data_IF_002191123072
#
_entry.id   IF_002191123072
#
_cell.length_a   1.000
_cell.length_b   1.000
_cell.length_c   1.000
_cell.angle_alpha   90.00
_cell.angle_beta   90.00
_cell.angle_gamma   90.00
#
_symmetry.space_group_name_H-M   'P 1'
#
loop_
_entity.id
_entity.type
_entity.pdbx_description
1 polymer ?
#
# COMPACT_ATOMS: atom_id res chain seq x y z
N UNK A 1 13.08 26.99 -19.85
CA UNK A 1 13.91 26.51 -19.56
C UNK A 1 13.85 25.95 -17.94
N UNK A 2 13.65 25.05 -17.83
CA UNK A 2 13.37 24.49 -16.30
C UNK A 2 14.35 23.35 -15.83
N UNK A 3 15.45 24.37 -15.27
CA UNK A 3 16.21 22.90 -14.56
C UNK A 3 15.32 22.86 -13.03
N UNK A 4 14.64 21.79 -13.08
CA UNK A 4 14.42 21.50 -11.53
C UNK A 4 15.33 20.88 -10.92
N UNK A 5 16.61 21.57 -9.81
CA UNK A 5 17.30 20.99 -9.24
C UNK A 5 17.17 19.65 -8.46
N UNK A 6 17.37 18.35 -9.38
CA UNK A 6 17.59 17.04 -8.57
C UNK A 6 18.69 16.78 -7.70
N UNK A 7 18.88 17.45 -6.31
CA UNK A 7 20.12 16.87 -5.68
C UNK A 7 20.14 15.28 -5.23
N UNK A 8 21.23 14.75 -5.76
CA UNK A 8 21.12 13.36 -5.01
C UNK A 8 21.07 13.73 -3.57
N UNK A 9 20.64 12.14 -2.99
CA UNK A 9 20.80 12.09 -1.59
C UNK A 9 22.12 12.55 -1.03
N UNK A 10 23.18 12.23 -1.96
CA UNK A 10 24.86 12.34 -1.17
C UNK A 10 25.06 13.62 -1.80
N UNK A 11 24.53 14.93 -2.65
CA UNK A 11 25.14 16.31 -2.37
C UNK A 11 23.81 16.87 -1.13
N UNK A 12 22.69 16.47 -1.19
CA UNK A 12 22.28 16.68 0.24
C UNK A 12 22.69 16.34 1.44
N UNK A 13 22.85 15.14 1.84
CA UNK A 13 23.66 14.94 3.22
C UNK A 13 25.02 15.77 3.61
N UNK A 14 25.91 15.94 2.47
CA UNK A 14 27.28 16.57 2.59
C UNK A 14 26.74 17.98 2.62
N UNK A 15 25.78 18.41 1.95
CA UNK A 15 25.39 20.18 2.20
C UNK A 15 24.75 20.59 3.24
N UNK A 16 23.89 19.45 3.88
CA UNK A 16 22.97 19.95 5.39
C UNK A 16 23.10 19.65 6.28
N UNK A 17 23.74 18.23 6.26
CA UNK A 17 23.81 17.00 7.78
C UNK A 17 24.97 17.12 7.97
N UNK A 18 26.10 17.15 7.35
CA UNK A 18 27.30 17.19 8.26
C UNK A 18 28.05 15.83 8.07
N UNK A 19 27.21 15.02 7.42
CA UNK A 19 27.03 13.46 7.61
C UNK A 19 27.69 13.11 5.95
N UNK A 20 28.89 12.19 5.99
CA UNK A 20 29.29 11.52 5.47
C UNK A 20 28.69 9.99 4.94
N UNK A 21 27.39 9.69 3.93
CA UNK A 21 26.95 9.12 4.07
C UNK A 21 28.55 7.88 3.52
N UNK A 22 28.41 7.00 3.81
CA UNK A 22 29.59 5.63 3.58
C UNK A 22 29.82 5.61 1.57
N UNK A 23 31.08 5.57 1.37
CA UNK A 23 31.10 5.40 0.23
C UNK A 23 31.21 3.73 -0.55
N UNK A 24 30.40 3.72 -1.32
CA UNK A 24 30.53 2.65 -2.39
C UNK A 24 31.60 1.73 -2.40
N UNK A 25 31.07 0.72 -2.21
CA UNK A 25 32.42 -0.58 -2.47
C UNK A 25 32.92 -0.64 -3.23
N UNK A 26 34.38 -0.62 -3.35
CA UNK A 26 35.33 -0.89 -4.60
C UNK A 26 35.28 -2.04 -4.72
N UNK A 27 35.00 -2.56 -5.83
CA UNK A 27 35.16 -3.97 -6.48
C UNK A 27 36.35 -4.58 -5.97
N UNK A 28 36.63 -5.10 -4.80
CA UNK A 28 37.21 -6.28 -4.22
C UNK A 28 36.64 -7.39 -3.77
N UNK A 29 37.25 -8.65 -4.37
CA UNK A 29 36.85 -10.48 -4.85
C UNK A 29 35.99 -10.85 -3.68
N UNK A 30 34.74 -10.85 -4.15
CA UNK A 30 33.38 -11.91 -3.03
C UNK A 30 34.49 -13.40 -3.40
N UNK A 31 35.02 -13.50 -2.60
CA UNK A 31 35.66 -15.68 -2.73
C UNK A 31 34.05 -16.45 -2.79
N UNK A 32 33.96 -17.39 -3.85
CA UNK A 32 33.07 -17.65 -4.24
C UNK A 32 33.43 -19.44 -3.88
N UNK A 33 33.33 -19.66 -2.53
CA UNK A 33 33.01 -20.76 -1.63
C UNK A 33 31.46 -21.22 -1.49
N UNK A 34 30.69 -21.27 -2.28
CA UNK A 34 29.76 -22.21 -2.29
C UNK A 34 28.48 -22.29 -3.39
N UNK A 35 29.02 -21.67 -4.74
CA UNK A 35 27.80 -21.60 -5.50
C UNK A 35 28.40 -22.86 -6.31
N UNK A 36 27.44 -24.63 -6.70
CA UNK A 36 27.12 -25.04 -7.28
C UNK A 36 26.79 -24.53 -8.57
N UNK A 37 28.23 -24.16 -9.52
CA UNK A 37 28.01 -24.10 -10.77
C UNK A 37 27.57 -24.92 -11.55
N UNK A 38 26.21 -24.80 -12.14
CA UNK A 38 24.83 -24.96 -12.59
C UNK A 38 25.60 -26.24 -14.14
N UNK A 39 25.04 -27.00 -14.37
CA UNK A 39 25.87 -27.88 -15.18
C UNK A 39 25.83 -26.44 -16.89
N UNK A 40 26.92 -26.71 -17.80
CA UNK A 40 26.88 -25.82 -18.70
C UNK A 40 26.04 -26.48 -19.83
N UNK A 41 24.84 -27.42 -19.84
CA UNK A 41 23.78 -27.34 -20.78
C UNK A 41 22.34 -28.29 -19.45
N UNK A 42 21.46 -27.85 -19.55
CA UNK A 42 20.48 -28.60 -18.87
C UNK A 42 19.07 -28.45 -19.39
N UNK A 43 18.38 -29.87 -19.76
CA UNK A 43 17.05 -29.87 -20.38
C UNK A 43 16.31 -30.59 -19.62
N UNK A 44 15.53 -30.22 -19.19
CA UNK A 44 14.23 -31.09 -18.51
C UNK A 44 13.18 -31.97 -19.17
N UNK A 45 13.93 -31.99 -20.29
CA UNK A 45 12.96 -32.90 -21.56
C UNK A 45 13.56 -34.55 -21.37
N UNK A 46 15.02 -34.37 -20.75
CA UNK A 46 15.55 -35.69 -20.88
C UNK A 46 15.62 -36.45 -18.91
N UNK A 47 14.81 -35.50 -18.58
CA UNK A 47 15.12 -36.04 -16.84
C UNK A 47 13.01 -36.25 -16.84
N UNK A 48 12.51 -36.63 -17.68
CA UNK A 48 11.19 -36.83 -18.04
C UNK A 48 10.42 -35.60 -17.16
N UNK A 49 10.49 -34.38 -17.08
CA UNK A 49 10.05 -33.66 -15.97
C UNK A 49 9.05 -32.72 -17.00
N UNK A 50 8.92 -33.10 -18.71
CA UNK A 50 8.66 -32.37 -19.29
C UNK A 50 7.49 -33.36 -20.41
N UNK A 51 6.37 -32.71 -20.48
CA UNK A 51 5.41 -33.42 -21.20
C UNK A 51 5.16 -33.15 -22.49
N UNK A 52 4.46 -33.60 -23.71
CA UNK A 52 4.52 -33.79 -24.93
C UNK A 52 4.22 -32.48 -25.22
N UNK A 53 4.51 -32.11 -26.61
CA UNK A 53 4.59 -31.04 -27.12
C UNK A 53 2.81 -30.97 -27.67
N UNK A 54 2.31 -30.00 -26.92
CA UNK A 54 0.59 -29.74 -27.45
C UNK A 54 0.74 -28.57 -28.30
N UNK A 55 -0.52 -28.58 -29.01
CA UNK A 55 -0.74 -27.67 -30.02
C UNK A 55 -2.11 -26.44 -29.80
N UNK A 56 -2.11 -25.44 -29.50
CA UNK A 56 -3.23 -24.43 -28.98
C UNK A 56 -4.03 -24.09 -30.08
N UNK A 57 -3.75 -24.50 -31.63
CA UNK A 57 -4.93 -24.02 -32.36
C UNK A 57 -4.14 -22.62 -32.55
N UNK A 58 -5.35 -21.99 -33.11
CA UNK A 58 -5.73 -20.06 -33.77
C UNK A 58 -6.50 -19.61 -32.17
N UNK A 59 -5.89 -20.15 -30.95
CA UNK A 59 -7.44 -19.80 -29.81
C UNK A 59 -6.43 -17.97 -29.15
N UNK A 60 -4.96 -18.15 -29.27
CA UNK A 60 -3.92 -17.37 -28.50
C UNK A 60 -3.98 -17.65 -27.29
N UNK A 61 -4.26 -19.20 -27.28
CA UNK A 61 -4.09 -19.60 -25.49
C UNK A 61 -2.83 -19.96 -24.72
N UNK A 62 -1.80 -19.30 -25.49
CA UNK A 62 -0.08 -20.02 -25.16
C UNK A 62 -0.25 -20.01 -23.73
N UNK A 63 -0.64 -19.20 -23.06
CA UNK A 63 -0.54 -18.86 -21.31
C UNK A 63 -1.40 -19.98 -20.96
N UNK A 64 -2.12 -20.58 -21.38
CA UNK A 64 -2.99 -21.83 -20.35
C UNK A 64 -1.76 -22.99 -20.84
N UNK A 65 -1.60 -23.30 -22.04
CA UNK A 65 -0.58 -24.43 -22.65
C UNK A 65 0.96 -23.87 -21.46
N UNK A 66 1.44 -23.03 -21.63
CA UNK A 66 2.66 -22.26 -20.76
C UNK A 66 2.45 -22.84 -19.38
N UNK A 67 1.18 -22.54 -18.83
CA UNK A 67 0.90 -22.73 -17.30
C UNK A 67 0.49 -23.91 -16.80
N UNK A 68 -0.07 -25.30 -17.62
CA UNK A 68 0.31 -26.52 -17.23
C UNK A 68 1.21 -27.15 -17.65
N UNK A 69 2.37 -26.72 -18.29
CA UNK A 69 3.48 -27.39 -18.37
C UNK A 69 3.93 -27.61 -17.43
N UNK A 70 4.20 -25.64 -16.50
CA UNK A 70 4.58 -25.69 -15.26
C UNK A 70 4.53 -26.14 -14.37
N UNK A 71 3.59 -26.41 -14.49
CA UNK A 71 2.29 -27.40 -12.90
C UNK A 71 2.90 -28.72 -13.20
N UNK A 72 3.01 -29.39 -13.94
CA UNK A 72 3.05 -30.52 -14.28
C UNK A 72 4.72 -30.76 -13.83
N UNK A 73 5.34 -29.56 -14.17
CA UNK A 73 7.35 -30.05 -14.19
C UNK A 73 7.21 -29.73 -12.40
N UNK A 74 6.46 -28.96 -11.84
CA UNK A 74 6.63 -28.45 -10.51
C UNK A 74 5.98 -30.16 -9.81
N UNK A 75 5.00 -30.84 -10.34
CA UNK A 75 4.70 -31.82 -9.39
C UNK A 75 5.49 -32.96 -10.09
N UNK A 76 6.26 -33.25 -11.19
CA UNK A 76 7.45 -34.04 -11.21
C UNK A 76 8.55 -33.87 -10.36
N UNK A 77 8.73 -32.52 -9.94
CA UNK A 77 10.05 -32.31 -8.94
C UNK A 77 9.57 -32.77 -7.69
N UNK A 78 8.09 -33.16 -7.32
CA UNK A 78 8.02 -33.62 -6.06
C UNK A 78 7.40 -34.39 -5.71
N UNK A 79 7.28 -35.43 -6.81
CA UNK A 79 6.81 -36.38 -6.80
C UNK A 79 7.51 -37.69 -7.87
N UNK A 80 8.65 -37.23 -8.54
CA UNK A 80 9.54 -37.64 -9.62
C UNK A 80 8.44 -38.48 -10.49
N UNK A 81 6.83 -38.40 -10.60
CA UNK A 81 6.18 -38.64 -11.86
C UNK A 81 5.68 -37.49 -12.19
N UNK A 82 5.96 -37.21 -13.76
CA UNK A 82 5.01 -36.63 -14.66
C UNK A 82 3.59 -37.27 -14.49
N UNK A 83 2.85 -35.58 -14.27
CA UNK A 83 1.27 -35.92 -14.35
C UNK A 83 1.13 -35.15 -15.55
N UNK A 84 0.09 -35.76 -16.45
CA UNK A 84 -0.03 -35.18 -17.82
C UNK A 84 -1.81 -34.76 -17.89
N UNK A 85 -2.02 -33.15 -17.59
CA UNK A 85 -3.23 -32.48 -17.41
C UNK A 85 -3.60 -32.09 -19.12
N UNK A 86 -5.23 -31.88 -19.11
CA UNK A 86 -5.67 -31.29 -19.99
C UNK A 86 -5.58 -29.44 -19.85
N UNK A 87 -5.63 -28.97 -21.02
CA UNK A 87 -5.75 -27.77 -21.22
C UNK A 87 -7.07 -27.04 -21.48
N UNK A 88 -7.44 -26.70 -21.07
CA UNK A 88 -9.34 -26.59 -21.56
C UNK A 88 -9.61 -24.96 -21.23
N UNK A 89 -9.43 -24.11 -22.38
CA UNK A 89 -10.35 -22.46 -22.63
C UNK A 89 -11.88 -21.99 -22.58
N UNK A 90 -12.33 -22.04 -21.65
CA UNK A 90 -13.64 -21.35 -21.66
C UNK A 90 -14.05 -20.03 -22.41
N UNK A 91 -15.22 -20.26 -23.49
CA UNK A 91 -15.54 -18.68 -23.53
C UNK A 91 -17.01 -18.34 -23.21
N UNK A 92 -16.67 -17.24 -22.38
CA UNK A 92 -17.89 -16.39 -21.23
C UNK A 92 -18.70 -15.97 -22.49
N UNK A 93 -20.03 -15.41 -22.50
CA UNK A 93 -20.82 -14.58 -22.85
C UNK A 93 -22.21 -14.84 -22.28
N UNK A 94 -22.79 -13.84 -21.98
CA UNK A 94 -24.13 -13.37 -21.72
C UNK A 94 -25.07 -14.32 -21.10
N UNK A 95 -25.62 -13.36 -19.72
CA UNK A 95 -26.33 -13.84 -18.62
C UNK A 95 -27.54 -13.10 -18.38
N UNK A 96 -28.51 -13.36 -18.43
CA UNK A 96 -29.79 -12.45 -17.94
C UNK A 96 -30.17 -13.14 -16.88
N UNK A 97 -30.67 -12.52 -15.79
CA UNK A 97 -31.39 -12.24 -14.20
C UNK A 97 -32.47 -13.37 -14.47
N UNK A 98 -32.60 -14.18 -13.74
CA UNK A 98 -34.15 -14.79 -13.64
C UNK A 98 -33.95 -15.32 -12.53
N UNK A 99 -35.15 -14.75 -11.35
CA UNK A 99 -35.32 -15.15 -10.29
C UNK A 99 -35.58 -16.36 -9.38
N UNK A 100 -34.53 -17.67 -9.66
CA UNK A 100 -35.08 -18.91 -8.72
C UNK A 100 -34.11 -19.86 -8.49
N UNK A 101 -32.39 -19.47 -8.81
CA UNK A 101 -31.25 -20.51 -8.51
C UNK A 101 -30.65 -20.05 -7.03
N UNK A 102 -30.74 -19.95 -5.97
CA UNK A 102 -30.35 -19.45 -4.57
C UNK A 102 -29.33 -20.59 -4.74
N UNK A 103 -27.76 -20.05 -4.55
CA UNK A 103 -26.91 -20.54 -3.55
C UNK A 103 -25.59 -21.60 -4.12
N UNK A 104 -25.88 -22.26 -5.53
CA UNK A 104 -25.01 -23.05 -5.86
C UNK A 104 -23.84 -22.25 -6.63
N UNK A 105 -24.23 -20.89 -6.87
CA UNK A 105 -22.89 -20.30 -8.28
C UNK A 105 -21.92 -19.97 -7.71
N UNK A 106 -21.73 -19.84 -6.07
CA UNK A 106 -20.74 -18.75 -6.12
C UNK A 106 -19.32 -19.57 -5.35
N UNK A 107 -19.17 -20.85 -5.51
CA UNK A 107 -18.25 -21.72 -5.19
C UNK A 107 -17.26 -21.21 -6.50
N UNK A 108 -17.81 -21.01 -7.67
CA UNK A 108 -16.78 -21.51 -9.32
C UNK A 108 -15.63 -19.98 -9.14
N UNK A 109 -15.66 -18.89 -8.06
CA UNK A 109 -15.33 -17.87 -8.65
C UNK A 109 -13.89 -17.25 -8.04
N UNK A 110 -13.31 -18.01 -7.62
CA UNK A 110 -11.54 -17.84 -6.95
C UNK A 110 -10.97 -18.66 -7.81
N UNK A 111 -9.90 -18.62 -8.70
CA UNK A 111 -8.62 -18.28 -8.66
C UNK A 111 -8.41 -17.92 -10.01
N UNK A 112 -7.18 -16.98 -10.35
CA UNK A 112 -6.29 -16.51 -11.53
C UNK A 112 -4.96 -16.26 -10.87
N UNK A 113 -3.72 -17.25 -10.69
CA UNK A 113 -3.67 -18.35 -11.81
C UNK A 113 -3.51 -19.97 -11.25
N UNK A 114 -4.25 -19.87 -10.43
CA UNK A 114 -5.44 -21.37 -10.72
C UNK A 114 -6.72 -22.27 -10.58
N UNK A 115 -6.89 -21.27 -12.20
CA UNK A 115 -8.38 -22.12 -12.73
C UNK A 115 -8.08 -23.32 -13.25
N UNK A 116 -7.11 -24.11 -12.84
CA UNK A 116 -7.38 -25.60 -13.20
C UNK A 116 -8.16 -26.50 -12.88
N UNK A 117 -9.46 -26.29 -12.75
CA UNK A 117 -10.66 -27.01 -12.43
C UNK A 117 -10.45 -28.64 -12.59
N UNK A 118 -9.41 -28.97 -11.58
CA UNK A 118 -8.88 -30.52 -11.50
C UNK A 118 -10.27 -31.36 -10.63
N UNK A 119 -10.30 -32.33 -12.34
CA UNK A 119 -11.43 -33.65 -11.94
C UNK A 119 -10.62 -34.27 -11.84
N UNK A 120 -9.73 -34.94 -10.51
CA UNK A 120 -9.12 -36.34 -10.09
C UNK A 120 -9.84 -36.30 -8.53
N UNK A 121 -10.15 -37.43 -8.53
CA UNK A 121 -11.12 -37.40 -6.97
C UNK A 121 -10.00 -37.87 -6.08
N UNK A 122 -8.67 -37.84 -6.23
CA UNK A 122 -7.63 -38.69 -5.36
C UNK A 122 -7.13 -36.99 -4.77
N UNK A 123 -6.98 -36.05 -5.65
CA UNK A 123 -6.50 -35.05 -5.41
C UNK A 123 -7.15 -33.81 -4.64
N UNK A 124 -8.97 -34.15 -5.20
CA UNK A 124 -10.23 -33.25 -4.45
C UNK A 124 -10.30 -34.21 -3.18
N UNK A 125 -9.92 -35.35 -3.03
CA UNK A 125 -9.59 -35.76 -1.13
C UNK A 125 -8.00 -35.23 -0.25
N UNK A 126 -7.66 -35.06 -1.09
CA UNK A 126 -6.28 -34.04 0.11
C UNK A 126 -6.46 -32.67 -0.03
N UNK A 127 -7.32 -32.35 -0.71
CA UNK A 127 -7.71 -31.02 -1.00
C UNK A 127 -9.19 -30.93 0.27
N UNK A 128 -10.14 -31.21 -0.28
CA UNK A 128 -11.20 -31.38 1.03
C UNK A 128 -10.22 -31.65 2.60
N UNK A 129 -9.54 -32.70 2.81
CA UNK A 129 -8.99 -32.97 4.00
C UNK A 129 -8.36 -31.46 4.92
N UNK A 130 -7.93 -30.76 3.77
CA UNK A 130 -6.66 -30.11 4.50
C UNK A 130 -7.70 -28.00 3.92
N UNK A 131 -8.45 -28.49 3.30
CA UNK A 131 -9.59 -26.73 2.95
C UNK A 131 -10.95 -26.97 3.44
N UNK A 132 -11.49 -28.53 3.50
CA UNK A 132 -13.20 -28.59 3.76
C UNK A 132 -13.29 -28.13 5.08
N UNK A 133 -12.90 -28.09 6.19
CA UNK A 133 -12.69 -27.59 7.45
C UNK A 133 -12.72 -26.19 7.79
N UNK A 134 -11.71 -25.35 6.65
CA UNK A 134 -11.67 -24.32 6.93
C UNK A 134 -12.66 -23.60 5.71
N UNK A 135 -13.43 -24.21 5.07
CA UNK A 135 -14.48 -23.75 3.84
C UNK A 135 -15.57 -23.89 4.76
N UNK A 136 -15.82 -24.75 5.22
CA UNK A 136 -16.95 -25.30 6.01
C UNK A 136 -17.49 -23.94 7.19
N UNK A 137 -16.12 -23.74 8.34
CA UNK A 137 -16.20 -22.81 9.25
C UNK A 137 -16.35 -21.73 8.30
N UNK A 138 -15.70 -21.00 7.27
CA UNK A 138 -15.99 -20.15 6.10
C UNK A 138 -17.54 -19.48 5.96
N UNK A 139 -17.99 -20.40 5.75
CA UNK A 139 -19.25 -20.64 4.96
C UNK A 139 -20.29 -20.69 6.03
N UNK A 140 -20.37 -20.82 7.60
CA UNK A 140 -20.71 -20.65 8.70
C UNK A 140 -20.52 -19.62 9.42
N UNK A 141 -19.16 -18.88 9.34
CA UNK A 141 -18.76 -17.84 9.86
C UNK A 141 -19.23 -16.52 9.18
N UNK A 142 -19.33 -16.40 7.50
CA UNK A 142 -19.86 -15.88 6.46
C UNK A 142 -21.42 -15.04 6.85
N UNK A 143 -21.64 -16.49 6.78
CA UNK A 143 -23.32 -16.96 7.00
C UNK A 143 -24.03 -16.07 8.29
N UNK A 144 -23.61 -16.34 9.41
CA UNK A 144 -23.31 -15.61 10.40
C UNK A 144 -22.81 -14.38 10.66
N UNK A 145 -22.06 -13.95 10.27
CA UNK A 145 -21.89 -12.15 10.08
C UNK A 145 -23.03 -11.77 9.38
N UNK A 146 -23.50 -12.75 8.08
CA UNK A 146 -24.11 -11.45 7.70
C UNK A 146 -25.75 -11.68 8.24
N UNK A 147 -25.87 -12.81 9.40
CA UNK A 147 -27.66 -12.92 10.10
C UNK A 147 -27.44 -11.76 10.91
N UNK A 148 -26.07 -11.20 11.26
CA UNK A 148 -25.70 -10.54 12.41
C UNK A 148 -25.51 -9.32 12.17
N UNK A 149 -25.55 -8.33 10.40
CA UNK A 149 -24.93 -7.54 9.80
C UNK A 149 -25.52 -6.18 10.13
N UNK A 150 -26.84 -6.44 10.82
CA UNK A 150 -27.80 -5.16 11.15
C UNK A 150 -27.78 -4.75 12.46
N UNK A 151 -27.12 -5.67 13.35
CA UNK A 151 -26.43 -5.37 14.86
C UNK A 151 -25.34 -4.87 14.53
N UNK A 152 -24.20 -5.37 14.07
CA UNK A 152 -23.09 -4.99 13.96
C UNK A 152 -23.17 -3.46 13.36
N UNK A 153 -24.08 -3.06 12.28
CA UNK A 153 -24.21 -1.95 11.75
C UNK A 153 -24.74 -0.59 12.86
N UNK A 154 -25.54 -1.34 13.79
CA UNK A 154 -26.23 -0.03 15.02
C UNK A 154 -24.92 -0.19 15.79
N UNK A 155 -24.10 -0.95 16.15
CA UNK A 155 -22.92 -0.84 16.91
C UNK A 155 -21.59 0.09 16.22
N UNK A 156 -22.12 -0.23 14.98
CA UNK A 156 -20.71 0.73 14.21
C UNK A 156 -21.28 2.25 13.93
N UNK A 157 -22.59 2.41 14.01
CA UNK A 157 -23.12 3.64 14.31
C UNK A 157 -22.83 4.24 15.37
N UNK A 158 -23.04 3.75 16.46
CA UNK A 158 -23.05 4.12 18.15
C UNK A 158 -21.22 4.37 18.24
N UNK A 159 -20.89 3.52 17.52
CA UNK A 159 -19.02 3.83 17.89
C UNK A 159 -18.57 4.94 17.17
N UNK A 160 -18.81 4.78 15.62
CA UNK A 160 -17.90 6.17 15.09
C UNK A 160 -18.96 7.37 15.30
N UNK A 161 -20.43 7.60 15.86
CA UNK A 161 -21.10 8.52 16.10
C UNK A 161 -21.84 8.81 14.84
N UNK A 162 -22.27 7.69 13.73
CA UNK A 162 -22.86 8.14 12.69
C UNK A 162 -24.35 8.38 12.57
N UNK A 163 -24.73 9.62 12.10
CA UNK A 163 -26.06 10.11 11.57
C UNK A 163 -26.31 10.17 10.05
N UNK A 164 -27.49 9.32 9.80
CA UNK A 164 -28.14 9.62 8.15
C UNK A 164 -29.73 10.18 8.56
N UNK A 165 -29.80 10.20 7.10
CA UNK A 165 -31.39 10.58 7.05
C UNK A 165 -32.54 9.16 6.56
N UNK A 166 -33.26 8.19 7.05
CA UNK A 166 -33.95 7.21 6.81
C UNK A 166 -33.56 6.58 5.31
N UNK A 167 -33.90 7.37 4.57
CA UNK A 167 -33.81 6.55 2.78
C UNK A 167 -31.70 6.48 2.76
N UNK A 168 -30.83 7.18 3.41
CA UNK A 168 -29.24 6.86 3.27
C UNK A 168 -28.95 5.75 4.68
N UNK A 169 -30.12 5.65 5.48
CA UNK A 169 -29.31 5.01 6.04
C UNK A 169 -29.36 3.29 6.19
N UNK A 170 -30.48 3.31 5.03
CA UNK A 170 -31.08 1.87 4.63
C UNK A 170 -29.91 1.15 3.23
N UNK A 171 -29.14 2.63 2.47
CA UNK A 171 -28.69 2.70 1.46
C UNK A 171 -26.66 2.42 2.13
N UNK A 172 -26.55 3.25 3.19
CA UNK A 172 -25.33 3.16 3.90
C UNK A 172 -25.45 1.44 4.88
N UNK A 173 -26.27 1.45 4.90
CA UNK A 173 -26.35 -0.27 5.94
C UNK A 173 -26.05 -1.39 4.47
N UNK A 174 -26.88 -1.50 3.20
CA UNK A 174 -26.36 -1.89 1.71
C UNK A 174 -24.78 -2.02 1.54
N UNK A 175 -24.10 -0.87 1.72
CA UNK A 175 -22.86 -0.69 1.38
C UNK A 175 -22.04 -1.22 2.93
N UNK A 176 -22.27 -0.95 4.12
CA UNK A 176 -21.72 -1.85 4.93
C UNK A 176 -21.68 -3.05 5.07
N UNK A 177 -22.89 -3.65 5.08
CA UNK A 177 -22.61 -5.43 4.80
C UNK A 177 -21.75 -6.14 3.86
N UNK A 178 -21.88 -5.09 2.49
CA UNK A 178 -20.85 -5.62 1.48
C UNK A 178 -19.60 -5.33 2.10
N UNK A 179 -18.89 -3.98 2.45
CA UNK A 179 -17.56 -4.05 3.00
C UNK A 179 -17.74 -4.40 4.16
N UNK A 180 -18.41 -5.64 5.36
CA UNK A 180 -18.12 -6.32 6.12
C UNK A 180 -17.74 -7.53 5.11
N UNK A 181 -18.19 -8.29 4.64
CA UNK A 181 -17.71 -9.57 3.37
C UNK A 181 -16.25 -8.93 3.12
N UNK A 182 -15.88 -8.02 2.58
CA UNK A 182 -14.81 -7.53 2.12
C UNK A 182 -13.85 -7.62 2.96
N UNK A 183 -14.21 -7.26 4.41
CA UNK A 183 -12.86 -7.25 5.04
C UNK A 183 -13.06 -8.64 5.46
N UNK A 184 -13.99 -9.37 5.92
CA UNK A 184 -13.55 -10.85 6.00
C UNK A 184 -13.26 -11.35 4.96
N UNK A 185 -13.26 -11.60 3.89
CA UNK A 185 -12.25 -11.91 2.48
C UNK A 185 -11.12 -11.12 2.98
N UNK A 186 -10.80 -10.75 2.97
CA UNK A 186 -8.98 -9.63 3.17
C UNK A 186 -8.23 -10.32 4.57
N UNK A 187 -9.57 -11.08 5.34
CA UNK A 187 -8.67 -11.17 7.04
C UNK A 187 -8.51 -12.83 6.36
N UNK A 188 -9.18 -13.39 5.90
CA UNK A 188 -9.20 -14.87 5.11
C UNK A 188 -7.49 -14.84 4.25
N UNK A 189 -7.64 -14.24 3.50
CA UNK A 189 -6.52 -13.73 2.61
C UNK A 189 -4.88 -13.34 3.47
N UNK A 190 -5.43 -12.75 4.21
CA UNK A 190 -3.91 -12.04 5.30
C UNK A 190 -3.51 -13.38 5.89
N UNK A 191 -1.88 -13.40 5.87
CA UNK A 191 -1.30 -14.49 6.30
C UNK A 191 -0.99 -14.09 7.90
N UNK A 192 -1.93 -13.77 8.60
CA UNK A 192 -2.06 -14.15 10.03
C UNK A 192 -0.79 -12.56 10.73
N UNK A 193 -0.38 -11.59 10.00
CA UNK A 193 0.14 -10.55 9.95
C UNK A 193 -0.39 -9.00 10.52
N UNK A 194 -1.65 -8.83 9.81
CA UNK A 194 -2.40 -7.94 10.16
C UNK A 194 -4.30 -8.02 10.58
N UNK A 195 -4.96 -7.63 11.05
CA UNK A 195 -6.15 -7.45 11.63
C UNK A 195 -6.68 -6.83 10.56
N UNK A 196 -8.01 -7.30 10.07
CA UNK A 196 -9.33 -6.17 9.15
C UNK A 196 -10.34 -6.56 9.98
N UNK A 197 -11.04 -5.46 9.43
CA UNK A 197 -12.63 -5.47 9.83
C UNK A 197 -13.08 -4.31 10.06
N UNK A 198 -14.37 -3.95 10.84
CA UNK A 198 -14.85 -2.96 10.99
C UNK A 198 -13.95 -1.76 11.44
N UNK A 199 -14.11 -0.39 10.77
CA UNK A 199 -13.25 1.13 10.83
C UNK A 199 -14.49 1.99 10.68
N UNK A 200 -14.14 2.92 11.10
CA UNK A 200 -15.37 4.17 10.57
C UNK A 200 -15.39 4.68 9.21
N UNK A 201 -14.57 3.63 8.19
CA UNK A 201 -14.69 3.76 6.65
C UNK A 201 -15.59 2.41 6.09
N UNK A 202 -16.41 1.73 7.04
CA UNK A 202 -17.43 0.60 7.10
C UNK A 202 -18.63 0.95 5.78
N UNK A 203 -19.14 1.97 6.14
CA UNK A 203 -20.45 2.78 5.31
C UNK A 203 -20.14 3.53 4.15
N UNK A 204 -18.63 3.49 3.64
CA UNK A 204 -18.46 3.96 2.35
C UNK A 204 -17.82 3.28 1.23
N UNK A 205 -17.77 3.62 -0.17
CA UNK A 205 -18.31 3.30 -0.95
C UNK A 205 -16.78 2.67 -1.28
N UNK A 206 -15.70 1.72 -2.63
CA UNK A 206 -14.70 1.97 -2.70
C UNK A 206 -14.25 3.62 -3.48
N UNK A 207 -15.37 4.24 -4.25
CA UNK A 207 -15.18 5.35 -4.88
C UNK A 207 -15.34 6.61 -3.95
N UNK A 208 -16.37 6.54 -3.02
CA UNK A 208 -16.25 7.26 -2.02
C UNK A 208 -15.20 7.71 -1.06
N UNK A 209 -14.39 6.19 -0.48
CA UNK A 209 -13.34 5.95 0.12
C UNK A 209 -12.08 6.63 -0.42
N UNK A 210 -11.96 6.80 -1.69
CA UNK A 210 -10.92 6.84 -2.76
C UNK A 210 -10.54 8.57 -2.88
N UNK A 211 -12.26 8.93 -3.38
CA UNK A 211 -12.56 10.34 -3.95
C UNK A 211 -12.11 11.36 -2.26
N UNK A 212 -12.53 11.03 -1.14
CA UNK A 212 -12.15 11.66 0.30
C UNK A 212 -11.22 11.50 0.58
N UNK A 213 -10.51 10.40 0.86
CA UNK A 213 -9.39 10.04 1.83
C UNK A 213 -7.92 9.93 0.95
N UNK A 214 -8.29 9.77 -0.05
CA UNK A 214 -6.82 9.64 -1.06
C UNK A 214 -6.58 10.92 -1.49
N UNK A 215 -5.59 11.02 -1.98
CA UNK A 215 -5.31 12.34 -3.07
C UNK A 215 -4.11 12.93 -3.01
N UNK A 216 -2.82 11.31 -3.46
CA UNK A 216 -1.54 11.92 -4.32
C UNK A 216 -1.96 11.99 -5.82
N UNK A 217 -1.28 12.68 -6.14
CA UNK A 217 -1.38 12.55 -7.88
C UNK A 217 -0.09 12.51 -8.67
N UNK A 218 -0.03 10.97 -8.43
CA UNK A 218 1.72 10.50 -8.87
C UNK A 218 2.24 10.64 -10.56
N UNK A 219 2.62 11.84 -10.60
CA UNK A 219 2.89 11.85 -11.85
C UNK A 219 4.01 11.04 -12.39
N UNK A 220 4.18 10.11 -12.27
CA UNK A 220 5.69 9.00 -12.44
C UNK A 220 6.73 10.01 -12.19
N UNK A 221 7.72 9.64 -11.38
CA UNK A 221 9.10 9.40 -11.49
C UNK A 221 10.16 8.59 -11.94
N UNK A 222 10.89 9.22 -12.72
CA UNK A 222 12.00 8.02 -13.52
C UNK A 222 12.13 6.63 -12.24
N UNK A 223 12.36 5.94 -12.01
CA UNK A 223 12.43 4.88 -11.17
C UNK A 223 14.22 5.05 -11.09
N UNK A 224 14.37 6.07 -10.78
CA UNK A 224 16.02 6.20 -10.43
C UNK A 224 16.31 5.20 -8.99
N UNK A 225 16.35 3.77 -9.31
CA UNK A 225 17.02 2.60 -8.43
C UNK A 225 18.82 3.36 -7.89
N UNK A 226 18.68 2.53 -7.04
CA UNK A 226 19.91 3.03 -6.46
C UNK A 226 21.41 2.45 -7.41
N UNK A 227 21.72 3.24 -8.12
CA UNK A 227 23.17 3.14 -9.09
C UNK A 227 23.91 1.95 -8.74
N UNK A 228 24.65 1.71 -7.13
CA UNK A 228 25.33 0.71 -6.68
C UNK A 228 24.60 0.37 -4.95
N UNK A 229 25.02 -0.99 -5.09
CA UNK A 229 24.67 -1.28 -3.81
C UNK A 229 25.83 -0.84 -2.72
N UNK A 230 25.08 -0.30 -1.85
CA UNK A 230 26.82 0.58 -0.52
C UNK A 230 26.29 -0.80 -0.18
N UNK A 231 27.66 -0.84 0.56
CA UNK A 231 27.93 -2.18 1.34
C UNK A 231 26.65 -2.08 2.83
N UNK A 232 25.64 -3.31 2.83
CA UNK A 232 25.14 -3.42 3.29
C UNK A 232 25.29 -3.26 4.63
N UNK A 233 24.61 -1.79 5.09
CA UNK A 233 24.64 -1.63 6.00
C UNK A 233 24.42 -2.58 6.97
N UNK A 234 24.28 -3.10 7.49
CA UNK A 234 24.32 -4.41 8.34
C UNK A 234 23.80 -3.48 9.58
N UNK A 235 22.10 -3.21 9.39
CA UNK A 235 21.52 -2.21 10.30
C UNK A 235 21.19 -3.44 11.27
N UNK A 236 21.95 -3.01 13.04
CA UNK A 236 22.01 -4.26 13.54
C UNK A 236 20.12 -4.28 13.99
N UNK A 237 19.86 -5.10 14.80
CA UNK A 237 18.28 -5.08 14.65
C UNK A 237 17.39 -4.49 15.40
N UNK A 238 17.82 -3.14 15.50
CA UNK A 238 18.03 -2.32 16.50
C UNK A 238 15.85 -1.44 15.88
N UNK A 239 15.04 -1.64 16.56
CA UNK A 239 13.89 -0.68 16.11
C UNK A 239 14.14 0.56 16.24
N UNK A 240 13.34 1.61 15.82
CA UNK A 240 13.65 3.18 16.12
C UNK A 240 12.38 3.98 15.77
N UNK A 241 11.76 4.98 16.64
CA UNK A 241 10.32 5.49 16.26
C UNK A 241 10.56 6.89 16.62
N UNK A 242 9.99 7.86 15.79
CA UNK A 242 10.67 9.26 15.82
C UNK A 242 9.77 9.83 17.23
N UNK A 243 8.77 9.05 17.68
CA UNK A 243 7.11 9.40 18.21
C UNK A 243 8.39 9.47 19.78
N UNK A 244 8.85 8.31 19.73
CA UNK A 244 10.20 8.16 21.44
C UNK A 244 10.81 9.37 21.70
N UNK A 245 11.40 10.29 20.38
CA UNK A 245 12.34 11.40 20.44
C UNK A 245 11.50 12.35 19.76
N UNK A 246 9.86 12.69 19.69
CA UNK A 246 9.32 14.68 19.99
C UNK A 246 9.02 15.10 18.38
N UNK A 247 9.93 14.02 17.62
CA UNK A 247 9.94 14.74 16.39
C UNK A 247 8.41 14.05 15.50
N UNK A 248 7.43 14.40 15.86
CA UNK A 248 5.87 13.40 15.46
C UNK A 248 4.92 14.34 16.11
N UNK A 249 4.39 15.29 15.40
CA UNK A 249 3.40 15.38 15.70
C UNK A 249 1.73 14.37 16.03
N UNK A 250 1.15 15.11 16.88
CA UNK A 250 -0.50 14.44 17.15
C UNK A 250 -0.83 13.83 15.59
N UNK A 251 -1.49 12.61 15.94
CA UNK A 251 -2.43 12.46 14.60
C UNK A 251 -3.45 13.36 14.13
N UNK A 252 -3.57 12.99 12.84
CA UNK A 252 -4.90 14.31 12.50
C UNK A 252 -5.66 13.84 11.74
N UNK A 253 -7.20 14.34 11.24
CA UNK A 253 -7.59 14.18 10.68
C UNK A 253 -8.36 14.75 8.79
N UNK A 254 -7.85 14.43 7.95
CA UNK A 254 -8.22 15.07 6.63
C UNK A 254 -9.60 15.50 6.39
N UNK A 255 -10.24 14.43 7.18
CA UNK A 255 -12.15 14.20 6.95
C UNK A 255 -12.13 14.34 5.26
N UNK A 256 -12.95 14.70 4.40
CA UNK A 256 -13.80 14.16 3.36
C UNK A 256 -12.81 15.36 2.09
N UNK A 257 -11.32 14.85 2.52
CA UNK A 257 -10.54 16.05 1.27
C UNK A 257 -9.41 15.19 1.27
N UNK A 258 -9.39 15.30 -0.46
CA UNK A 258 -7.94 14.81 -1.02
C UNK A 258 -6.50 15.23 -0.75
N UNK A 259 -6.52 15.66 0.71
CA UNK A 259 -4.97 16.46 1.33
C UNK A 259 -3.99 15.62 1.84
N UNK A 260 -4.44 14.14 1.44
CA UNK A 260 -3.04 13.38 2.27
C UNK A 260 -1.72 13.95 1.99
N UNK A 261 -1.41 14.46 0.63
CA UNK A 261 -0.07 14.72 0.34
C UNK A 261 0.17 16.17 1.39
N UNK A 262 -0.81 17.03 1.93
CA UNK A 262 -0.57 18.31 2.79
C UNK A 262 -0.13 17.91 3.65
N UNK A 263 -1.11 17.01 4.66
CA UNK A 263 -0.44 16.25 5.76
C UNK A 263 0.63 15.17 6.04
N UNK A 264 1.16 14.96 5.12
CA UNK A 264 2.40 14.24 4.63
C UNK A 264 4.04 15.12 4.75
N UNK A 265 3.74 16.24 3.92
CA UNK A 265 4.62 16.92 3.54
C UNK A 265 4.92 18.08 4.70
N UNK A 266 3.46 18.62 5.31
CA UNK A 266 3.76 19.29 6.91
C UNK A 266 4.31 18.58 7.36
N UNK A 267 3.78 17.47 8.12
CA UNK A 267 4.04 16.47 8.97
C UNK A 267 5.79 15.70 8.82
N UNK A 268 6.45 16.11 7.55
CA UNK A 268 7.98 16.07 7.48
C UNK A 268 8.51 17.03 8.03
N UNK A 269 8.49 18.41 7.67
CA UNK A 269 8.32 19.31 8.06
C UNK A 269 8.33 20.01 9.34
N UNK A 270 7.66 19.67 10.16
CA UNK A 270 7.21 19.73 11.60
C UNK A 270 8.57 18.74 12.33
N UNK A 271 8.99 17.57 11.82
CA UNK A 271 9.59 17.23 12.32
C UNK A 271 11.18 17.39 11.79
N UNK A 272 11.34 18.11 10.75
CA UNK A 272 12.71 18.66 10.49
C UNK A 272 12.87 19.77 11.22
N UNK A 273 11.88 20.34 11.36
CA UNK A 273 11.55 21.97 12.64
C UNK A 273 12.27 21.96 13.64
N UNK A 274 11.72 20.33 14.32
CA UNK A 274 11.86 20.14 15.61
C UNK A 274 13.40 19.63 15.86
N UNK A 275 13.89 18.95 14.71
CA UNK A 275 15.83 18.38 14.49
C UNK A 275 16.68 19.88 14.31
N UNK A 276 16.12 20.52 13.89
CA UNK A 276 16.55 21.63 13.78
C UNK A 276 16.50 22.83 15.11
N UNK A 277 15.69 22.69 15.64
CA UNK A 277 15.32 23.69 16.54
C UNK A 277 14.69 23.77 17.89
N UNK A 278 14.63 22.42 18.56
CA UNK A 278 13.84 22.04 19.34
C UNK A 278 12.82 22.01 19.50
N UNK A 279 11.80 23.06 18.62
CA UNK A 279 10.72 23.33 18.66
C UNK A 279 9.66 22.66 17.83
N UNK A 280 8.58 21.57 18.46
CA UNK A 280 8.00 20.81 17.76
C UNK A 280 6.69 21.85 17.46
N UNK A 281 6.74 22.33 16.06
CA UNK A 281 5.14 23.24 15.80
C UNK A 281 4.22 22.74 15.28
N UNK A 282 2.83 22.94 15.40
CA UNK A 282 2.04 22.88 15.04
C UNK A 282 1.65 23.53 13.20
N UNK A 283 2.01 22.97 12.61
CA UNK A 283 2.07 24.11 11.02
C UNK A 283 0.64 24.00 10.40
N UNK A 284 -0.07 24.48 9.13
CA UNK A 284 -1.16 24.75 8.51
C UNK A 284 -1.32 24.26 7.23
N UNK A 285 -2.00 22.67 7.09
CA UNK A 285 -2.41 22.06 6.19
C UNK A 285 -3.27 23.23 5.25
N UNK A 286 -3.87 23.75 5.91
CA UNK A 286 -5.00 24.74 4.97
C UNK A 286 -4.17 25.58 4.29
N UNK A 287 -3.04 26.17 5.05
CA UNK A 287 -2.56 27.45 3.72
C UNK A 287 -2.09 26.66 2.68
N UNK A 288 -1.57 25.25 3.38
CA UNK A 288 -0.79 24.77 1.58
C UNK A 288 -1.93 24.16 0.76
N UNK A 289 -3.39 23.72 1.33
CA UNK A 289 -4.32 23.48 0.51
C UNK A 289 -5.17 25.00 -0.64
N UNK A 290 -4.52 26.05 0.29
CA UNK A 290 -5.24 27.04 -0.16
C UNK A 290 -4.66 28.13 -1.09
N UNK A 291 -2.93 28.15 -0.83
CA UNK A 291 -2.18 29.10 -1.18
C UNK A 291 -1.17 28.46 -2.42
N UNK A 292 -1.10 26.98 -2.06
CA UNK A 292 -0.63 26.26 -3.53
C UNK A 292 -0.81 26.34 -4.33
N UNK A 293 -0.34 26.90 -5.69
CA UNK A 293 -0.74 27.58 -6.38
C UNK A 293 -0.56 26.55 -8.32
N UNK A 294 0.58 25.10 -7.46
CA UNK A 294 0.53 24.01 -8.51
C UNK A 294 -0.27 22.96 -8.19
N UNK A 295 -0.24 22.36 -6.86
CA UNK A 295 -1.61 21.44 -6.47
C UNK A 295 -2.54 21.75 -6.84
N UNK A 296 -3.33 20.84 -6.63
CA UNK A 296 -5.33 21.19 -6.53
C UNK A 296 -6.43 21.14 -5.16
N UNK A 297 -5.18 21.37 -4.34
CA UNK A 297 -6.00 21.55 -2.53
C UNK A 297 -6.86 20.08 -2.38
N UNK A 298 -7.82 19.99 -2.08
CA UNK A 298 -9.05 19.39 -2.18
C UNK A 298 -9.00 17.99 -3.46
N UNK A 299 -8.34 18.32 -4.08
CA UNK A 299 -8.78 17.27 -5.31
C UNK A 299 -7.16 16.24 -5.87
N UNK A 300 -6.30 16.98 -4.55
CA UNK A 300 -5.08 15.87 -4.68
C UNK A 300 -3.86 16.79 -4.88
N UNK A 301 -2.55 16.02 -4.90
CA UNK A 301 -1.42 17.32 -4.81
C UNK A 301 -0.08 16.23 -4.49
N UNK A 302 1.22 16.86 -4.91
CA UNK A 302 2.20 15.79 -4.69
C UNK A 302 3.40 16.42 -3.83
N UNK A 303 3.82 15.68 -2.81
CA UNK A 303 4.85 16.27 -1.88
C UNK A 303 5.70 17.27 -2.15
N UNK A 304 6.37 16.24 -3.48
CA UNK A 304 7.61 17.43 -4.14
C UNK A 304 7.51 18.88 -4.49
N UNK A 305 5.61 19.03 -5.36
CA UNK A 305 5.46 20.00 -5.69
C UNK A 305 5.21 20.85 -4.68
N UNK A 306 4.32 20.37 -3.38
CA UNK A 306 4.23 21.37 -2.27
C UNK A 306 5.55 21.66 -1.33
N UNK A 307 6.76 21.71 -1.50
CA UNK A 307 7.92 21.71 -0.92
C UNK A 307 8.44 23.08 -1.56
N UNK A 308 8.41 22.87 -3.09
CA UNK A 308 8.22 24.16 -4.01
C UNK A 308 7.49 25.46 -3.52
N UNK A 309 6.47 24.81 -3.55
CA UNK A 309 5.25 25.98 -2.99
C UNK A 309 5.67 26.59 -1.69
N UNK A 310 5.74 26.12 -0.72
CA UNK A 310 6.55 26.60 0.84
C UNK A 310 7.58 27.15 0.62
N UNK A 311 8.67 26.97 -0.37
CA UNK A 311 9.51 27.98 -1.07
C UNK A 311 9.16 29.12 -1.31
N UNK A 312 8.53 29.05 -2.78
CA UNK A 312 7.91 30.13 -2.57
C UNK A 312 6.85 31.37 -2.15
N UNK A 313 5.95 30.67 -0.99
CA UNK A 313 5.42 31.45 -0.22
C UNK A 313 5.94 31.88 0.70
N UNK A 314 7.14 31.46 0.66
CA UNK A 314 8.61 32.37 2.35
C UNK A 314 8.41 31.28 3.16
N UNK A 315 7.55 30.89 3.45
CA UNK A 315 7.26 29.29 4.47
C UNK A 315 5.76 29.29 4.98
N UNK A 316 5.34 28.52 6.61
CA UNK A 316 4.78 28.47 6.92
C UNK A 316 3.63 28.90 8.26
N UNK A 317 2.39 29.45 8.35
CA UNK A 317 1.92 29.52 9.44
C UNK A 317 1.41 28.79 10.50
N UNK A 318 1.36 29.02 11.93
CA UNK A 318 1.16 27.74 12.68
C UNK A 318 -0.52 27.57 12.67
N UNK A 319 -1.03 26.08 12.69
CA UNK A 319 -2.66 25.61 12.56
C UNK A 319 -3.52 26.51 13.43
N UNK A 320 -2.56 27.18 14.32
CA UNK A 320 -3.57 28.13 15.17
C UNK A 320 -3.78 29.46 14.67
N UNK A 321 -3.16 29.80 13.11
CA UNK A 321 -2.93 31.29 12.58
C UNK A 321 -3.69 30.76 11.21
N UNK A 322 -3.95 29.77 10.89
CA UNK A 322 -4.34 29.52 9.81
C UNK A 322 -5.07 27.92 9.71
N UNK A 323 -6.60 27.97 10.74
CA UNK A 323 -6.80 26.67 10.94
C UNK A 323 -7.37 25.60 9.70
N UNK A 324 -7.48 24.36 10.08
CA UNK A 324 -7.61 23.70 9.18
C UNK A 324 -9.39 23.17 8.73
N UNK A 325 -9.63 23.24 7.84
CA UNK A 325 -11.54 23.14 7.39
C UNK A 325 -11.81 21.97 6.70
N UNK A 326 -10.91 21.14 6.02
CA UNK A 326 -11.13 20.08 5.21
C UNK A 326 -12.28 20.65 3.94
N UNK A 327 -11.73 21.77 3.34
CA UNK A 327 -12.31 22.40 1.78
C UNK A 327 -11.49 22.78 1.44
N UNK A 328 -11.16 22.94 0.02
CA UNK A 328 -9.99 24.25 -0.62
C UNK A 328 -11.29 25.69 -0.50
N UNK A 329 -9.86 27.15 0.14
CA UNK A 329 -10.62 28.24 -0.04
C UNK A 329 -9.72 28.85 -0.69
N UNK A 330 -9.95 30.67 -0.78
CA UNK A 330 -9.62 31.28 -1.09
C UNK A 330 -7.83 31.39 -0.26
N UNK A 331 -6.63 31.49 -0.91
CA UNK A 331 -5.79 32.03 0.43
C UNK A 331 -5.65 33.21 0.94
N UNK A 332 -5.55 32.79 2.38
CA UNK A 332 -5.95 33.94 3.06
C UNK A 332 -4.48 33.97 3.75
N UNK A 333 -3.35 33.42 3.62
CA UNK A 333 -2.06 33.41 4.08
C UNK A 333 -1.85 35.15 4.77
N UNK A 334 -1.23 35.03 5.73
CA UNK A 334 0.13 36.45 6.27
C UNK A 334 0.83 36.24 6.31
N UNK A 335 1.89 36.58 5.54
CA UNK A 335 3.21 36.52 5.52
C UNK A 335 3.66 37.57 7.10
N UNK A 336 3.28 38.19 7.79
CA UNK A 336 3.44 38.60 8.93
C UNK A 336 3.70 37.62 10.17
N UNK A 337 2.64 36.15 9.70
CA UNK A 337 2.10 35.01 10.52
C UNK A 337 3.33 33.75 10.67
N UNK A 338 4.53 33.78 9.57
CA UNK A 338 5.24 32.94 9.09
C UNK A 338 6.09 32.47 10.29
N UNK A 339 6.20 31.38 10.55
CA UNK A 339 6.65 30.58 11.58
C UNK A 339 7.85 29.76 11.12
N UNK A 340 7.84 29.24 10.28
CA UNK A 340 8.32 27.94 9.61
C UNK A 340 8.80 28.21 8.06
N UNK A 341 9.62 28.22 7.75
CA UNK A 341 10.44 28.20 6.28
C UNK A 341 11.95 27.00 5.77
N UNK A 342 11.46 26.98 4.75
CA UNK A 342 12.55 25.29 4.08
C UNK A 342 13.14 26.32 3.29
N UNK A 343 14.62 25.56 3.46
CA UNK A 343 15.62 26.08 2.04
C UNK A 343 15.59 25.45 0.87
N UNK A 344 15.21 23.71 1.17
CA UNK A 344 15.51 23.01 -0.51
C UNK A 344 14.65 21.67 0.42
N UNK A 345 14.54 20.52 -0.73
CA UNK A 345 13.87 19.46 -0.46
C UNK A 345 14.67 18.69 -1.31
N UNK A 346 14.18 16.85 -0.80
CA UNK A 346 15.21 15.81 -1.56
C UNK A 346 14.31 14.64 -1.75
N UNK A 347 14.29 13.90 -2.67
CA UNK A 347 14.01 12.67 -3.35
C UNK A 347 14.82 11.64 -3.00
N UNK A 348 14.48 10.76 -2.26
CA UNK A 348 15.47 9.68 -2.21
C UNK A 348 15.05 8.65 -3.18
N UNK A 349 16.42 7.99 -3.84
CA UNK A 349 16.19 6.76 -5.07
C UNK A 349 15.86 5.73 -3.97
N UNK A 350 14.80 4.68 -4.88
CA UNK A 350 14.33 3.66 -4.38
C UNK A 350 15.32 2.70 -3.59
N UNK A 351 15.03 2.14 -2.14
CA UNK A 351 16.27 2.09 -1.64
C UNK A 351 15.55 1.71 -0.02
N UNK A 352 14.77 0.31 0.72
CA UNK A 352 14.28 0.74 1.96
C UNK A 352 15.24 0.46 2.80
N UNK A 353 16.93 0.24 2.81
CA UNK A 353 17.82 -0.29 3.79
C UNK A 353 18.19 1.90 3.15
N UNK A 354 18.26 1.98 2.77
CA UNK A 354 18.87 3.60 2.39
C UNK A 354 17.66 4.54 3.46
N UNK A 355 16.41 4.27 2.85
CA UNK A 355 15.02 4.66 3.78
C UNK A 355 15.19 4.76 5.36
N UNK A 356 15.59 3.45 5.74
CA UNK A 356 15.93 3.30 6.90
C UNK A 356 16.73 4.33 7.62
N UNK A 357 17.99 4.02 7.48
CA UNK A 357 19.09 5.00 7.79
C UNK A 357 18.92 6.45 7.50
N UNK A 358 18.18 7.06 6.20
CA UNK A 358 18.29 8.49 6.40
C UNK A 358 16.82 8.53 7.01
N UNK A 359 15.80 7.68 7.80
CA UNK A 359 14.65 7.84 8.74
C UNK A 359 15.53 8.34 10.04
N UNK A 360 16.24 7.02 10.49
CA UNK A 360 16.83 7.57 11.75
C UNK A 360 17.95 8.63 11.99
N UNK A 361 18.60 9.18 10.35
CA UNK A 361 19.50 10.17 10.57
C UNK A 361 18.96 11.44 10.80
N UNK A 362 17.55 11.42 9.86
CA UNK A 362 17.63 13.41 9.23
C UNK A 362 16.08 13.47 9.73
N UNK A 363 14.99 12.30 10.37
CA UNK A 363 13.36 12.43 10.41
C UNK A 363 12.72 11.86 10.45
N UNK A 364 11.44 11.91 10.89
CA UNK A 364 10.66 11.49 9.82
C UNK A 364 10.34 11.97 8.31
N UNK A 365 9.66 10.73 7.60
CA UNK A 365 9.97 11.18 5.89
C UNK A 365 8.47 11.51 5.46
N UNK A 366 8.52 11.98 4.49
CA UNK A 366 7.30 11.88 3.68
C UNK A 366 7.27 10.62 2.60
N UNK A 367 6.31 9.95 2.94
CA UNK A 367 6.41 8.90 1.67
C UNK A 367 5.05 8.47 1.40
N UNK A 368 5.28 7.73 0.26
CA UNK A 368 3.59 7.51 -0.54
C UNK A 368 3.69 5.89 -0.67
N UNK A 369 2.45 5.29 -0.75
CA UNK A 369 2.52 4.07 -1.10
C UNK A 369 0.82 3.76 -1.97
N UNK A 370 0.25 2.48 -2.37
CA UNK A 370 -0.78 1.84 -2.96
C UNK A 370 -1.88 1.97 -1.76
N UNK A 371 -2.90 2.94 -1.90
CA UNK A 371 -3.53 2.19 -0.67
C UNK A 371 -4.97 1.83 -1.58
N UNK A 372 -4.74 1.56 -2.88
CA UNK A 372 -5.79 0.73 -3.35
C UNK A 372 -5.00 -0.82 -3.96
N UNK A 373 -5.96 -1.81 -3.44
CA UNK A 373 -5.93 -2.95 -4.41
C UNK A 373 -6.27 -2.65 -6.07
N UNK A 374 -5.36 -3.67 -6.73
CA UNK A 374 -5.69 -3.80 -8.34
C UNK A 374 -7.46 -3.29 -8.79
N UNK A 375 -7.60 -2.60 -9.53
CA UNK A 375 -8.45 -1.97 -10.70
C UNK A 375 -8.35 -3.05 -11.92
N UNK A 376 -9.06 -4.01 -11.76
CA UNK A 376 -8.83 -4.94 -12.61
C UNK A 376 -10.36 -4.72 -13.42
N UNK A 377 -10.54 -3.38 -14.88
CA UNK A 377 -11.18 -3.10 -15.37
C UNK A 377 -11.35 -4.51 -16.59
N UNK A 378 -12.66 -4.85 -17.28
CA UNK A 378 -12.63 -5.37 -17.98
C UNK A 378 -12.35 -4.71 -18.93
N UNK A 379 -12.09 -5.11 -20.61
CA UNK A 379 -11.30 -4.17 -21.86
C UNK A 379 -12.51 -3.67 -22.62
N UNK A 380 -13.87 -3.85 -21.91
CA UNK A 380 -15.24 -3.51 -22.26
C UNK A 380 -16.11 -2.24 -21.15
N UNK A 381 -15.18 -1.81 -20.27
CA UNK A 381 -15.68 -0.95 -18.99
C UNK A 381 -16.67 -1.53 -17.86
N UNK A 382 -16.35 -2.82 -17.53
CA UNK A 382 -17.54 -3.43 -16.52
C UNK A 382 -16.11 -3.71 -15.66
N UNK A 383 -16.25 -3.24 -14.03
CA UNK A 383 -15.64 -3.71 -12.94
C UNK A 383 -15.67 -4.93 -12.52
N UNK A 384 -14.79 -6.21 -12.55
CA UNK A 384 -15.14 -7.35 -12.15
C UNK A 384 -14.17 -7.90 -11.50
N UNK A 385 -13.44 -7.23 -10.82
CA UNK A 385 -12.40 -7.78 -9.16
C UNK A 385 -12.88 -6.82 -8.18
N UNK A 386 -12.72 -7.55 -7.16
CA UNK A 386 -13.43 -6.55 -5.63
C UNK A 386 -12.05 -5.00 -5.64
N UNK A 387 -12.00 -4.44 -5.39
CA UNK A 387 -11.26 -3.63 -4.57
C UNK A 387 -10.71 -3.71 -3.41
N UNK A 388 -10.08 -4.35 -3.01
CA UNK A 388 -9.96 -4.36 -1.71
C UNK A 388 -8.83 -2.96 -1.07
N UNK A 389 -9.26 -2.40 -0.66
CA UNK A 389 -8.84 -0.91 -0.46
C UNK A 389 -8.21 -1.71 1.14
N UNK A 390 -7.62 -2.25 1.01
CA UNK A 390 -6.64 -3.01 2.55
C UNK A 390 -6.85 -1.69 3.89
N UNK A 391 -6.00 -0.45 3.44
CA UNK A 391 -6.62 0.94 4.50
C UNK A 391 -7.82 1.01 5.09
N UNK A 392 -9.06 0.79 3.99
CA UNK A 392 -10.15 0.85 4.66
C UNK A 392 -10.28 0.06 5.59
N UNK A 393 -10.24 -1.05 5.58
CA UNK A 393 -10.24 -1.97 6.62
C UNK A 393 -9.25 -2.78 7.86
N UNK A 394 -8.24 -1.47 7.58
CA UNK A 394 -7.24 -2.02 8.47
C UNK A 394 -7.36 -2.16 9.93
N UNK A 395 -7.19 -2.59 10.75
CA UNK A 395 -7.57 -2.61 12.03
C UNK A 395 -5.78 -2.25 12.97
N UNK A 396 -5.48 -3.72 13.25
CA UNK A 396 -3.51 -3.58 14.18
C UNK A 396 -2.94 -4.47 12.96
N UNK A 397 -1.55 -4.62 13.39
CA UNK A 397 -0.78 -5.64 13.07
C UNK A 397 0.10 -4.84 11.62
N UNK A 398 1.01 -5.94 11.09
CA UNK A 398 1.95 -5.46 9.68
C UNK A 398 0.92 -6.24 8.66
N UNK A 399 0.78 -5.38 7.57
CA UNK A 399 0.29 -5.22 6.44
C UNK A 399 1.04 -5.79 5.48
N UNK A 400 1.30 -7.00 5.45
CA UNK A 400 2.22 -8.07 4.22
C UNK A 400 1.19 -8.63 3.14
N UNK A 401 0.38 -8.05 2.68
CA UNK A 401 -0.36 -8.22 1.33
C UNK A 401 0.85 -8.64 0.00
N UNK A 402 0.33 -9.92 -0.62
CA UNK A 402 0.89 -10.17 -1.87
C UNK A 402 1.30 -8.45 -2.48
N UNK A 403 2.30 -8.12 -3.89
CA UNK A 403 1.95 -7.73 -4.90
C UNK A 403 1.30 -7.26 -5.52
N UNK A 404 0.36 -8.61 -5.98
CA UNK A 404 -0.77 -8.67 -6.54
C UNK A 404 -1.90 -7.61 -5.85
N UNK A 405 -1.94 -7.49 -4.38
CA UNK A 405 -3.09 -6.59 -3.62
C UNK A 405 -3.25 -5.17 -3.50
N UNK A 406 -1.49 -4.69 -4.22
CA UNK A 406 -1.16 -3.30 -4.04
C UNK A 406 -0.42 -2.75 -4.83
N UNK A 407 -0.62 -2.23 -6.07
CA UNK A 407 0.42 -2.13 -7.11
C UNK A 407 1.25 -1.10 -6.74
N UNK A 408 2.64 -1.81 -6.68
CA UNK A 408 3.74 -0.42 -6.34
C UNK A 408 3.71 0.43 -7.19
N UNK A 409 3.72 0.61 -8.11
CA UNK A 409 3.73 1.80 -9.13
C UNK A 409 2.33 2.81 -9.52
N UNK A 410 1.37 2.18 -8.74
CA UNK A 410 0.11 3.31 -8.82
C UNK A 410 -0.37 3.79 -7.44
N UNK A 411 1.05 4.79 -7.03
CA UNK A 411 0.98 5.36 -6.20
C UNK A 411 -0.29 6.22 -5.31
N UNK A 412 -1.08 6.54 -4.56
CA UNK A 412 -2.14 7.25 -4.63
C UNK A 412 -2.17 7.55 -3.40
N UNK A 413 -1.67 7.55 -2.59
CA UNK A 413 -1.93 8.34 -1.02
C UNK A 413 -0.31 8.25 -0.20
N UNK A 414 -0.44 9.72 0.24
CA UNK A 414 0.99 10.04 1.11
C UNK A 414 0.56 9.88 2.53
N UNK A 415 1.82 9.88 2.89
CA UNK A 415 1.62 9.12 4.52
C UNK A 415 2.80 9.32 5.27
N UNK A 416 3.05 9.80 6.44
CA UNK A 416 4.45 10.18 7.55
C UNK A 416 5.26 8.66 7.87
N UNK A 417 6.11 8.34 7.40
CA UNK A 417 6.86 6.85 7.87
C UNK A 417 7.72 7.59 9.10
N UNK A 418 7.56 6.86 10.51
CA UNK A 418 8.39 7.91 11.31
C UNK A 418 8.85 6.36 12.13
N UNK A 419 8.95 5.61 11.75
CA UNK A 419 9.71 4.33 12.72
C UNK A 419 9.88 2.92 11.76
N UNK A 420 10.89 2.08 12.71
CA UNK A 420 10.68 0.85 11.49
C UNK A 420 11.02 -0.33 12.87
N UNK A 421 10.77 -1.46 12.72
CA UNK A 421 10.93 -1.99 14.07
C UNK A 421 11.07 -4.05 13.18
N UNK A 422 11.07 -4.58 14.14
CA UNK A 422 10.40 -5.84 14.09
C UNK A 422 9.92 -6.83 14.93
N UNK A 423 8.90 -7.38 14.30
CA UNK A 423 7.97 -8.30 15.66
C UNK A 423 7.98 -9.63 15.12
N UNK A 424 8.17 -10.58 15.96
CA UNK A 424 8.15 -12.26 15.48
C UNK A 424 8.74 -12.54 14.27
N UNK A 425 9.98 -11.38 14.01
CA UNK A 425 11.09 -11.59 12.80
C UNK A 425 10.52 -10.85 11.48
N UNK A 426 9.33 -9.97 11.65
CA UNK A 426 9.03 -10.09 10.59
C UNK A 426 9.17 -8.40 10.19
N UNK A 427 9.80 -7.72 9.69
CA UNK A 427 10.39 -5.82 10.09
C UNK A 427 9.50 -5.36 9.38
N UNK A 428 8.93 -4.44 9.97
CA UNK A 428 7.94 -3.30 9.81
C UNK A 428 8.34 -1.68 9.49
N UNK A 429 8.02 -1.23 8.59
CA UNK A 429 7.64 0.83 8.85
C UNK A 429 6.58 0.82 10.33
N UNK A 430 6.65 2.13 10.71
CA UNK A 430 5.72 2.52 10.95
C UNK A 430 5.28 3.29 10.48
N UNK A 431 4.36 3.67 10.65
CA UNK A 431 3.52 4.66 9.61
C UNK A 431 2.55 5.49 10.24
N UNK A 432 2.66 7.02 10.41
CA UNK A 432 1.41 7.42 10.65
C UNK A 432 0.63 8.11 9.37
N UNK A 433 -0.37 7.46 9.63
CA UNK A 433 -2.11 8.40 8.56
C UNK A 433 -2.16 9.70 9.03
N UNK A 434 -3.41 10.38 7.95
CA UNK A 434 -4.10 11.50 8.42
C UNK A 434 -5.76 11.30 8.33
N UNK A 435 -5.79 9.74 9.10
CA UNK A 435 -7.50 9.75 9.20
C UNK A 435 -7.83 9.81 10.58
N UNK A 436 -6.93 10.75 11.69
CA UNK A 436 -7.84 10.68 12.55
C UNK A 436 -7.65 9.18 13.44
N UNK A 437 -7.57 9.19 14.93
CA UNK A 437 -6.96 8.51 15.61
C UNK A 437 -7.68 7.04 15.76
N UNK A 438 -9.02 7.04 15.70
CA UNK A 438 -9.57 5.77 15.40
C UNK A 438 -9.48 4.77 14.18
N UNK A 439 -8.47 5.58 13.43
CA UNK A 439 -7.86 4.46 12.22
C UNK A 439 -7.06 3.55 12.75
N UNK A 440 -6.66 2.19 12.32
CA UNK A 440 -5.41 1.45 12.95
C UNK A 440 -4.91 1.56 14.31
N UNK A 441 -3.85 1.46 14.53
CA UNK A 441 -2.85 1.34 15.37
C UNK A 441 -2.78 3.34 15.92
N UNK A 442 -4.25 3.78 16.65
CA UNK A 442 -3.98 5.19 17.01
C UNK A 442 -3.71 6.35 15.88
N UNK A 443 -4.57 5.78 14.74
CA UNK A 443 -3.78 7.09 13.67
C UNK A 443 -2.69 5.96 13.44
N UNK A 444 -1.79 5.15 13.14
CA UNK A 444 -0.41 4.81 13.09
C UNK A 444 -0.89 3.08 11.92
N UNK A 445 -0.31 2.61 11.39
CA UNK A 445 -0.08 1.25 10.55
C UNK A 445 0.79 0.65 10.92
N UNK A 446 0.91 -0.53 10.71
CA UNK A 446 2.44 -1.10 10.05
C UNK A 446 2.25 -1.73 8.78
N UNK A 447 3.04 -1.59 8.51
CA UNK A 447 3.46 -1.65 6.86
C UNK A 447 4.72 -2.94 6.46
N UNK A 448 4.59 -3.90 6.35
CA UNK A 448 6.16 -4.98 5.82
C UNK A 448 6.83 -3.94 4.96
N UNK A 449 8.76 -3.96 5.41
CA UNK A 449 9.23 -3.35 5.60
C UNK A 449 10.47 -4.48 4.32
N UNK A 450 10.87 -4.68 3.44
CA UNK A 450 11.71 -5.29 2.76
C UNK A 450 11.81 -5.76 1.10
N UNK A 451 10.20 -5.45 0.80
CA UNK A 451 9.60 -6.01 -0.30
C UNK A 451 9.02 -4.92 -0.98
N UNK A 452 9.01 -3.80 -0.45
CA UNK A 452 8.45 -2.69 -1.39
C UNK A 452 7.18 -2.26 -1.17
N UNK A 453 6.78 -3.11 -0.29
CA UNK A 453 5.22 -3.31 0.18
C UNK A 453 4.38 -1.94 -0.44
N UNK A 454 3.46 -2.41 -1.50
CA UNK A 454 2.50 -0.81 -1.92
C UNK A 454 3.26 0.02 -2.16
N UNK A 455 4.61 0.14 -2.38
CA UNK A 455 5.83 0.76 -3.38
C UNK A 455 5.67 2.04 -2.09
N UNK A 456 5.99 1.71 -0.86
CA UNK A 456 6.50 2.49 0.31
C UNK A 456 7.96 3.44 0.05
N UNK A 457 8.81 2.75 -0.82
CA UNK A 457 9.98 2.93 -1.28
C UNK A 457 10.34 3.71 -2.26
N UNK A 458 9.07 3.96 -2.92
CA UNK A 458 9.10 4.68 -4.46
C UNK A 458 9.40 6.46 -4.18
N UNK A 459 8.52 6.64 -3.42
CA UNK A 459 8.90 8.25 -3.13
C UNK A 459 9.00 8.26 -1.80
N UNK A 460 9.93 8.77 -1.62
CA UNK A 460 10.56 9.09 0.05
C UNK A 460 11.13 10.10 0.09
N UNK A 461 11.08 11.46 0.66
CA UNK A 461 11.67 12.87 0.45
C UNK A 461 11.48 13.38 1.78
N UNK A 462 12.12 14.03 2.26
CA UNK A 462 12.46 15.40 3.14
C UNK A 462 12.44 16.76 2.75
N UNK A 463 12.00 17.82 3.78
CA UNK A 463 12.62 18.89 3.49
C UNK A 463 13.85 19.48 4.24
N UNK A 464 14.82 20.14 3.76
CA UNK A 464 15.81 20.80 4.26
C UNK A 464 15.74 22.22 4.84
N UNK A 465 16.74 22.56 6.11
CA UNK A 465 16.05 23.63 6.82
C UNK A 465 17.90 23.93 7.14
N UNK A 466 17.83 25.39 7.04
CA UNK A 466 19.59 25.81 6.94
C UNK A 466 19.73 26.57 8.39
#
# INVERSE_FOLDING_TARGET
MNDTMFHSGEEFANKYLGVQLDEPATEEEVDSEDVTVADDSFDWRQHGAVGPVRNQGRCGSCWAFSTVGNIEGQWFLKSGELLQLSVQVNKMGGLELDADYSYKAFAGAYVNSSAILLRNEQFQAYQLKKIGPLASTLNARTLQETENARQLYEEFKQKYKKTYVNDDDEYRFGVFKDNLLRAHQLQIMEKGTAEYGVTQFSDLTSQEFETHYLGLKYEGMPDTEESSPRKHVVMDEDSFDWRDHGAVGPVLNQGSCGSCWAFSTIGNIEGQWFLKTGDLLRLSEQQLIDCDSVDEGCYGGYPTKAYGAIIEMGGLELNSDYPYKAFAEKCQMDRQKLRVYINDSVVFPRSESLQAEVLKLMGPLSSALNANSLQVSKANGDSVFPVFLFPQFYKSGIVHLPVTSCVPQALNHAVLTVGYGTENGLPYWTVKNSWGTAFGEDGYFRIHRGSGTCGIDRLVSTAAIR
#
